data_IF_363679905284
#
_entry.id   IF_363679905284
#
_cell.length_a   1.000
_cell.length_b   1.000
_cell.length_c   1.000
_cell.angle_alpha   90.00
_cell.angle_beta   90.00
_cell.angle_gamma   90.00
#
_symmetry.space_group_name_H-M   'P 1'
#
loop_
_entity.id
_entity.type
_entity.pdbx_description
1 polymer ?
#
# COMPACT_ATOMS: atom_id res chain seq x y z
N UNK A 1 -29.86 25.10 -26.66
CA UNK A 1 -29.58 25.98 -25.63
C UNK A 1 -28.82 25.13 -24.68
N UNK A 2 -27.81 24.84 -24.90
CA UNK A 2 -26.60 24.16 -23.74
C UNK A 2 -26.93 24.63 -22.60
N UNK A 3 -27.43 24.79 -21.49
CA UNK A 3 -28.05 25.64 -20.52
C UNK A 3 -26.06 25.77 -19.52
N UNK A 4 -25.95 27.23 -19.58
CA UNK A 4 -24.69 27.66 -19.33
C UNK A 4 -24.86 27.15 -17.31
N UNK A 5 -25.52 26.64 -16.75
CA UNK A 5 -25.66 25.50 -15.54
C UNK A 5 -25.18 24.57 -15.20
N UNK A 6 -24.90 23.44 -16.44
CA UNK A 6 -24.52 22.42 -16.33
C UNK A 6 -23.28 22.91 -16.85
N UNK A 7 -22.34 23.47 -18.22
CA UNK A 7 -21.03 24.39 -17.92
C UNK A 7 -20.27 24.58 -16.99
N UNK A 8 -21.11 25.16 -15.98
CA UNK A 8 -20.51 25.73 -14.31
C UNK A 8 -20.43 24.56 -13.78
N UNK A 9 -21.50 23.50 -13.77
CA UNK A 9 -21.45 22.40 -12.94
C UNK A 9 -19.84 21.51 -13.45
N UNK A 10 -20.19 21.30 -14.48
CA UNK A 10 -18.70 20.33 -15.27
C UNK A 10 -17.32 20.97 -14.62
N UNK A 11 -17.21 22.11 -14.98
CA UNK A 11 -16.61 22.90 -14.87
C UNK A 11 -15.97 22.24 -13.13
N UNK A 12 -16.50 22.65 -12.29
CA UNK A 12 -16.87 22.68 -10.87
C UNK A 12 -16.32 21.45 -10.36
N UNK A 13 -17.23 19.72 -10.98
CA UNK A 13 -16.55 18.71 -11.08
C UNK A 13 -15.72 18.19 -11.46
N UNK A 14 -14.86 19.26 -13.08
CA UNK A 14 -13.88 18.39 -13.39
C UNK A 14 -12.33 19.03 -11.74
N UNK A 15 -12.95 20.76 -12.05
CA UNK A 15 -11.77 21.58 -11.09
C UNK A 15 -11.62 20.51 -8.87
N UNK A 16 -12.75 19.88 -9.07
CA UNK A 16 -12.47 18.85 -7.63
C UNK A 16 -12.26 17.58 -8.17
N UNK A 17 -11.76 16.97 -9.13
CA UNK A 17 -11.44 16.36 -9.52
C UNK A 17 -9.62 16.50 -9.49
N UNK A 18 -9.41 17.34 -10.12
CA UNK A 18 -8.28 17.26 -10.01
C UNK A 18 -7.41 17.86 -8.84
N UNK A 19 -8.12 18.75 -8.06
CA UNK A 19 -7.76 19.08 -6.64
C UNK A 19 -7.78 17.67 -5.99
N UNK A 20 -8.56 16.81 -5.99
CA UNK A 20 -8.86 15.29 -5.66
C UNK A 20 -7.32 14.51 -5.61
N UNK A 21 -7.13 14.83 -7.30
CA UNK A 21 -5.47 13.70 -7.70
C UNK A 21 -4.57 14.43 -7.24
N UNK A 22 -4.46 15.86 -6.88
CA UNK A 22 -3.42 16.42 -6.71
C UNK A 22 -3.31 15.97 -5.25
N UNK A 23 -4.20 16.46 -4.23
CA UNK A 23 -3.94 16.01 -2.79
C UNK A 23 -3.92 14.26 -2.49
N UNK A 24 -4.23 13.87 -3.60
CA UNK A 24 -3.77 12.00 -3.41
C UNK A 24 -1.97 12.11 -3.56
N UNK A 25 -1.77 12.77 -4.64
CA UNK A 25 0.17 13.15 -4.87
C UNK A 25 0.70 13.48 -3.39
N UNK A 26 -0.11 14.84 -3.20
CA UNK A 26 0.73 15.49 -2.05
C UNK A 26 0.87 14.55 -0.75
N UNK A 27 -0.29 14.24 -0.14
CA UNK A 27 -0.53 13.72 1.14
C UNK A 27 -0.10 12.14 0.91
N UNK A 28 -0.24 11.31 -0.18
CA UNK A 28 0.39 10.17 -0.52
C UNK A 28 1.76 9.46 -0.56
N UNK A 29 2.18 10.68 -0.04
CA UNK A 29 4.69 10.60 -0.03
C UNK A 29 4.24 9.24 0.58
N UNK A 30 5.41 8.00 0.08
CA UNK A 30 5.82 6.99 0.84
C UNK A 30 6.19 7.47 2.07
N UNK A 31 6.56 6.54 2.84
CA UNK A 31 7.23 6.61 3.92
C UNK A 31 8.47 6.84 3.61
N UNK A 32 9.89 7.72 4.25
CA UNK A 32 11.18 7.56 3.73
C UNK A 32 11.81 7.38 4.98
N UNK A 33 11.71 6.17 5.66
CA UNK A 33 12.14 5.27 6.63
C UNK A 33 13.12 6.05 7.95
N UNK A 34 12.69 7.73 7.82
CA UNK A 34 13.27 8.39 9.06
C UNK A 34 11.98 8.32 9.74
N UNK A 35 10.82 8.35 9.48
CA UNK A 35 9.53 8.06 10.39
C UNK A 35 9.47 6.87 11.12
N UNK A 36 9.02 6.57 12.34
CA UNK A 36 9.06 5.13 13.06
C UNK A 36 7.55 4.75 12.87
N UNK A 37 7.71 3.39 12.59
CA UNK A 37 6.45 2.53 12.34
C UNK A 37 5.38 2.89 13.07
N UNK A 38 4.30 2.83 12.44
CA UNK A 38 2.89 2.79 13.30
C UNK A 38 2.99 1.67 14.29
N UNK A 39 2.50 2.23 15.84
CA UNK A 39 2.39 1.33 17.00
C UNK A 39 2.48 -0.55 16.38
N UNK A 40 1.19 -0.57 15.26
CA UNK A 40 0.61 -1.67 14.89
C UNK A 40 1.33 -2.41 14.13
N UNK A 41 2.44 -1.67 13.74
CA UNK A 41 3.64 -2.27 12.29
C UNK A 41 5.04 -2.85 12.89
N UNK A 42 4.96 -3.79 13.33
CA UNK A 42 6.04 -4.40 14.25
C UNK A 42 7.78 -4.28 13.22
N UNK A 43 7.61 -4.75 12.49
CA UNK A 43 8.46 -4.70 11.16
C UNK A 43 7.79 -4.77 10.00
N UNK A 44 8.75 -4.28 8.61
CA UNK A 44 8.87 -4.21 7.50
C UNK A 44 9.87 -4.98 6.67
N UNK A 45 9.69 -5.61 5.81
CA UNK A 45 10.93 -6.01 4.87
C UNK A 45 10.12 -5.64 3.41
N UNK A 46 11.05 -5.47 2.13
CA UNK A 46 12.20 -4.43 2.49
C UNK A 46 11.98 -3.10 2.83
N UNK A 47 13.22 -2.70 3.92
CA UNK A 47 13.20 -1.56 4.31
C UNK A 47 12.93 0.56 3.17
N UNK A 48 12.35 1.27 3.70
CA UNK A 48 12.11 2.32 3.06
C UNK A 48 13.60 2.53 2.50
N UNK A 49 13.00 2.95 1.14
CA UNK A 49 14.77 3.23 0.66
C UNK A 49 15.67 2.15 0.10
N UNK A 50 15.36 0.80 0.33
CA UNK A 50 16.29 0.11 0.34
C UNK A 50 16.91 -0.40 -1.17
N UNK A 51 17.69 -1.23 -1.53
CA UNK A 51 17.66 -1.74 -2.57
C UNK A 51 17.57 -3.25 -2.57
N UNK A 52 17.02 -4.31 -3.14
CA UNK A 52 16.43 -5.31 -3.61
C UNK A 52 16.99 -6.33 -4.46
N UNK A 53 17.16 -7.51 -4.79
CA UNK A 53 17.27 -8.32 -5.88
C UNK A 53 16.04 -8.62 -6.32
N UNK A 54 15.54 -9.08 -7.81
CA UNK A 54 14.15 -9.77 -8.15
C UNK A 54 13.25 -10.87 -7.06
N UNK A 55 14.33 -11.13 -5.85
CA UNK A 55 13.02 -12.18 -5.81
C UNK A 55 12.87 -12.15 -4.00
N UNK A 56 13.45 -10.61 -3.68
CA UNK A 56 13.08 -10.32 -2.33
C UNK A 56 11.29 -10.31 -1.88
N UNK A 57 11.20 -11.01 -1.04
CA UNK A 57 9.53 -11.36 -0.78
C UNK A 57 9.29 -9.47 -0.03
N UNK A 58 8.28 -9.22 -0.19
CA UNK A 58 7.32 -7.77 1.01
C UNK A 58 6.63 -8.72 2.09
N UNK A 59 7.43 -8.40 3.28
CA UNK A 59 7.10 -8.65 4.86
C UNK A 59 6.53 -7.92 5.24
N UNK A 60 5.44 -8.30 5.90
CA UNK A 60 5.28 -7.56 7.21
C UNK A 60 4.29 -8.10 8.73
N UNK A 61 4.91 -7.61 9.39
CA UNK A 61 4.56 -8.13 10.85
C UNK A 61 3.35 -6.73 11.61
N UNK A 62 2.63 -7.40 11.90
CA UNK A 62 1.72 -7.25 12.91
C UNK A 62 1.53 -7.98 13.85
N UNK A 63 0.50 -7.47 14.85
CA UNK A 63 0.24 -8.20 16.22
C UNK A 63 -0.77 -9.00 15.58
N UNK A 64 -0.70 -10.47 16.53
CA UNK A 64 -1.82 -11.44 16.05
C UNK A 64 -3.02 -11.09 16.24
N UNK A 65 -4.06 -11.38 15.57
CA UNK A 65 -5.96 -10.91 15.65
C UNK A 65 -6.31 -9.58 14.31
N UNK A 66 -4.88 -9.31 13.95
CA UNK A 66 -4.72 -8.32 12.55
C UNK A 66 -4.98 -9.28 11.28
N UNK A 67 -5.32 -8.77 10.38
CA UNK A 67 -5.45 -8.87 8.94
C UNK A 67 -5.10 -7.68 8.26
N UNK A 68 -4.23 -7.90 7.04
CA UNK A 68 -3.48 -7.37 6.64
C UNK A 68 -4.09 -7.25 5.09
N UNK A 69 -3.75 -6.21 4.46
CA UNK A 69 -4.22 -6.00 2.85
C UNK A 69 -3.35 -5.28 1.99
N UNK A 70 -2.36 -6.06 1.24
CA UNK A 70 -1.32 -5.66 1.09
C UNK A 70 -1.45 -5.27 -0.87
N UNK A 71 -0.72 -3.67 -0.64
CA UNK A 71 -0.90 -3.32 -2.47
C UNK A 71 0.59 -3.07 -2.83
N UNK A 72 0.81 -3.14 -4.44
CA UNK A 72 1.91 -2.69 -4.62
C UNK A 72 2.09 -2.13 -6.00
N UNK A 73 2.54 -1.25 -5.78
CA UNK A 73 2.29 -0.07 -7.23
C UNK A 73 1.33 0.29 -7.32
N UNK A 74 -0.02 -0.02 -6.28
CA UNK A 74 -1.65 0.80 -6.54
C UNK A 74 -2.12 -0.83 -6.81
N UNK A 75 -1.40 -1.94 -7.25
CA UNK A 75 -2.71 -3.04 -7.37
C UNK A 75 -2.39 -4.19 -5.91
N UNK A 76 -3.92 -4.52 -6.28
CA UNK A 76 -4.17 -5.45 -4.93
C UNK A 76 -3.67 -6.67 -5.15
N UNK A 77 -2.72 -7.43 -3.61
CA UNK A 77 -2.22 -8.82 -3.77
C UNK A 77 -3.34 -9.31 -3.32
N UNK A 78 -3.49 -10.62 -4.00
CA UNK A 78 -4.73 -11.28 -3.74
C UNK A 78 -4.21 -12.32 -2.75
N UNK A 79 -5.09 -12.53 -1.70
CA UNK A 79 -5.14 -13.26 -0.58
C UNK A 79 -4.57 -14.64 -0.42
N UNK A 80 -4.98 -14.97 -1.23
CA UNK A 80 -4.33 -16.60 -2.10
C UNK A 80 -2.79 -16.47 -2.30
N UNK A 81 -2.55 -15.18 -2.67
CA UNK A 81 -0.62 -15.22 -2.72
C UNK A 81 0.33 -14.52 -1.69
N UNK A 82 -0.80 -14.15 -0.44
CA UNK A 82 -0.32 -13.69 0.38
C UNK A 82 -0.08 -14.92 1.39
N UNK A 83 1.21 -15.29 1.78
CA UNK A 83 1.63 -16.61 2.98
C UNK A 83 1.34 -16.08 4.13
N UNK A 84 0.59 -15.96 5.15
CA UNK A 84 0.58 -16.21 6.49
C UNK A 84 0.67 -17.44 7.49
N UNK A 85 1.95 -16.82 8.64
CA UNK A 85 1.70 -18.30 9.44
C UNK A 85 1.21 -18.10 10.13
N UNK A 86 0.50 -18.88 10.79
CA UNK A 86 -0.66 -19.03 11.83
C UNK A 86 0.15 -17.99 13.16
N UNK A 87 -0.69 -18.11 13.88
CA UNK A 87 0.31 -17.38 15.14
C UNK A 87 1.74 -16.65 15.55
N UNK A 88 1.77 -16.08 14.22
CA UNK A 88 2.66 -15.28 14.31
C UNK A 88 2.69 -14.03 13.96
N UNK A 89 1.50 -13.44 13.19
CA UNK A 89 1.47 -12.26 12.56
C UNK A 89 2.02 -11.80 11.40
N UNK A 90 2.94 -12.73 11.12
CA UNK A 90 3.89 -12.30 10.01
C UNK A 90 2.69 -12.77 8.52
N UNK A 91 2.80 -11.00 7.11
CA UNK A 91 2.27 -11.56 6.12
C UNK A 91 3.18 -11.15 5.01
N UNK A 92 3.39 -12.60 4.58
CA UNK A 92 5.02 -12.70 3.32
C UNK A 92 4.11 -12.54 1.98
N UNK A 93 4.74 -12.04 1.01
CA UNK A 93 4.40 -12.06 -0.55
C UNK A 93 5.56 -12.09 -1.41
N UNK A 94 5.52 -12.93 -2.04
CA UNK A 94 6.67 -12.25 -3.04
C UNK A 94 6.26 -12.68 -5.24
N UNK A 95 6.62 -12.18 -5.95
CA UNK A 95 6.28 -12.56 -7.54
C UNK A 95 6.65 -14.43 -7.32
N UNK A 96 5.87 -14.99 -8.17
CA UNK A 96 5.29 -16.34 -8.46
C UNK A 96 5.55 -15.71 -10.35
N UNK A 97 5.64 -16.79 -10.67
CA UNK A 97 5.39 -16.98 -12.59
C UNK A 97 3.97 -16.90 -12.32
N UNK A 98 3.33 -17.29 -11.67
CA UNK A 98 1.73 -17.19 -11.95
C UNK A 98 1.04 -16.56 -11.76
N UNK A 99 2.18 -15.68 -10.64
CA UNK A 99 1.67 -13.91 -9.94
C UNK A 99 1.12 -12.71 -10.91
N UNK A 100 0.25 -12.07 -10.51
CA UNK A 100 -0.56 -11.12 -11.61
C UNK A 100 0.48 -9.58 -11.86
N UNK A 101 1.28 -9.88 -10.61
CA UNK A 101 2.12 -8.94 -9.94
C UNK A 101 3.84 -9.24 -10.20
N UNK A 102 4.28 -8.82 -11.23
CA UNK A 102 6.22 -9.56 -11.04
C UNK A 102 7.07 -8.32 -10.71
N UNK A 103 7.86 -8.31 -10.15
CA UNK A 103 8.98 -7.48 -9.94
C UNK A 103 9.82 -6.77 -11.17
N UNK A 104 9.96 -5.41 -11.34
CA UNK A 104 10.46 -4.77 -12.17
C UNK A 104 12.18 -3.94 -11.89
N UNK A 105 12.98 -3.87 -12.59
CA UNK A 105 13.93 -3.19 -11.90
C UNK A 105 13.16 -1.70 -11.77
N UNK A 106 13.37 -1.04 -10.95
CA UNK A 106 13.23 0.36 -10.60
C UNK A 106 12.31 0.35 -9.24
N UNK A 107 11.83 1.61 -9.12
CA UNK A 107 11.04 1.89 -7.40
C UNK A 107 9.92 1.51 -7.85
N UNK A 108 9.73 0.67 -6.52
CA UNK A 108 8.44 -0.57 -6.42
C UNK A 108 7.60 0.23 -4.63
N UNK A 109 6.57 0.71 -4.92
CA UNK A 109 6.01 1.29 -3.81
C UNK A 109 4.80 0.25 -3.21
N UNK A 110 5.08 0.04 -1.97
CA UNK A 110 4.03 -0.91 -0.68
C UNK A 110 3.26 -0.01 -0.45
N UNK A 111 2.11 -0.47 -0.07
CA UNK A 111 1.08 0.11 0.68
C UNK A 111 0.34 -1.28 1.58
N UNK A 112 0.28 -1.13 3.02
CA UNK A 112 -0.67 -1.97 3.58
C UNK A 112 -1.51 -1.24 4.57
N UNK A 113 -2.61 -2.21 4.07
CA UNK A 113 -3.54 -1.88 5.05
C UNK A 113 -4.61 -2.78 6.43
N UNK A 114 -4.44 -2.54 7.87
CA UNK A 114 -4.39 -3.27 8.92
C UNK A 114 -5.67 -3.07 9.54
N UNK A 115 -6.62 -4.18 9.73
CA UNK A 115 -8.00 -4.04 10.37
C UNK A 115 -7.75 -5.12 11.60
N UNK A 116 -7.94 -4.84 13.49
CA UNK A 116 -8.55 -5.90 14.02
C UNK A 116 -9.48 -6.76 13.68
N UNK A 117 -9.23 -7.67 14.05
CA UNK A 117 -10.55 -9.03 13.87
C UNK A 117 -11.46 -8.55 14.83
N UNK A 118 -11.17 -8.31 15.96
CA UNK A 118 -12.19 -8.44 16.64
C UNK A 118 -11.13 -7.63 18.01
N UNK A 119 -12.79 -6.78 19.08
CA UNK A 119 -12.29 -5.55 19.74
C UNK A 119 -12.67 -4.48 19.17
N UNK A 120 -12.20 -3.79 20.15
CA UNK A 120 -11.96 -2.48 19.64
C UNK A 120 -11.65 -1.92 18.15
N UNK A 121 -12.26 -1.25 17.08
CA UNK A 121 -11.80 -1.21 16.18
C UNK A 121 -10.13 -0.55 15.81
N UNK A 122 -9.13 -1.14 15.39
CA UNK A 122 -7.99 -0.47 15.41
C UNK A 122 -7.52 -0.72 13.85
N UNK A 123 -7.62 0.69 12.88
CA UNK A 123 -7.22 0.41 11.47
C UNK A 123 -5.88 1.44 11.22
N UNK A 124 -5.62 1.36 10.20
CA UNK A 124 -4.41 2.10 9.63
C UNK A 124 -3.62 1.55 8.03
N UNK A 125 -3.23 2.80 8.16
CA UNK A 125 -2.54 2.09 6.35
C UNK A 125 -0.78 3.33 6.62
N UNK A 126 0.05 1.98 5.73
CA UNK A 126 1.42 2.43 5.65
C UNK A 126 1.36 2.50 4.52
N UNK A 127 2.86 3.32 4.04
CA UNK A 127 3.12 3.28 2.29
C UNK A 127 4.74 3.57 2.79
N UNK A 128 5.63 2.54 2.07
CA UNK A 128 6.63 2.84 1.68
C UNK A 128 6.94 2.02 0.47
N UNK A 129 8.87 3.19 -0.14
CA UNK A 129 9.03 2.81 -1.56
C UNK A 129 10.01 2.15 -0.89
N UNK A 130 10.73 1.14 -1.68
CA UNK A 130 12.07 0.44 -2.05
C UNK A 130 12.65 0.56 -3.27
N UNK A 131 13.45 -0.06 -4.07
CA UNK A 131 14.37 -0.27 -5.49
C UNK A 131 14.52 -1.69 -5.45
N UNK A 132 14.07 -2.37 -6.83
CA UNK A 132 14.80 -3.24 -6.71
C UNK A 132 15.48 -3.35 -8.35
N UNK A 133 16.59 -4.16 -8.31
CA UNK A 133 17.79 -4.29 -9.38
C UNK A 133 18.15 -5.61 -9.90
#
# INVERSE_FOLDING_TARGET
MTDRRYLAVFLLLGLAAVLVVVMGFVFGSPGTGREPLPRTLEKISPQPGSQVPLQTPVEVDVPVGYRVDMYIDGFRVPDSEVRFVEGTGVHSWAPTRSSTILWTPGPHTVLVSWRKLSGLPDVGRYSWEFRVF
#
